data_IF_744932089989
#
_entry.id   IF_744932089989
#
_cell.length_a   1.000
_cell.length_b   1.000
_cell.length_c   1.000
_cell.angle_alpha   90.00
_cell.angle_beta   90.00
_cell.angle_gamma   90.00
#
_symmetry.space_group_name_H-M   'P 1'
#
loop_
_entity.id
_entity.type
_entity.pdbx_description
1 polymer ?
#
# COMPACT_ATOMS: atom_id res chain seq x y z
N UNK A 1 -27.81 18.38 7.86
CA UNK A 1 -26.43 17.74 8.61
C UNK A 1 -26.72 15.70 7.80
N UNK A 2 -25.75 15.06 8.06
CA UNK A 2 -26.18 13.51 7.58
C UNK A 2 -27.18 13.24 8.92
N UNK A 3 -27.89 12.08 8.42
CA UNK A 3 -28.16 11.57 9.49
C UNK A 3 -27.48 10.83 10.09
N UNK A 4 -27.84 10.07 11.38
CA UNK A 4 -26.96 8.78 12.08
C UNK A 4 -26.66 7.94 10.75
N UNK A 5 -27.69 7.46 10.17
CA UNK A 5 -27.84 6.00 9.18
C UNK A 5 -27.06 6.55 8.45
N UNK A 6 -26.80 7.39 7.85
CA UNK A 6 -25.99 7.74 6.60
C UNK A 6 -24.53 7.89 6.58
N UNK A 7 -24.27 7.43 7.93
CA UNK A 7 -22.96 7.40 8.81
C UNK A 7 -22.38 6.04 8.96
N UNK A 8 -23.31 5.49 9.23
CA UNK A 8 -23.28 3.98 10.04
C UNK A 8 -22.90 2.73 8.45
N UNK A 9 -21.90 2.35 8.35
CA UNK A 9 -20.92 1.10 7.33
C UNK A 9 -22.50 0.17 7.39
N UNK A 10 -22.61 -0.73 6.27
CA UNK A 10 -23.57 -2.02 6.16
C UNK A 10 -22.86 -2.89 7.36
N UNK A 11 -24.02 -3.31 7.51
CA UNK A 11 -24.09 -4.33 8.48
C UNK A 11 -23.37 -6.06 8.40
N UNK A 12 -23.24 -6.13 6.99
CA UNK A 12 -22.30 -6.89 6.69
C UNK A 12 -21.16 -6.67 5.48
N UNK A 13 -19.88 -6.96 5.44
CA UNK A 13 -19.43 -6.04 4.29
C UNK A 13 -19.73 -6.30 3.17
N UNK A 14 -19.59 -5.27 2.39
CA UNK A 14 -19.82 -5.21 0.67
C UNK A 14 -19.31 -6.31 0.41
N UNK A 15 -20.17 -7.24 -0.43
CA UNK A 15 -19.38 -8.72 -1.34
C UNK A 15 -20.33 -8.41 -2.69
N UNK A 16 -19.77 -8.92 -4.11
CA UNK A 16 -20.38 -8.86 -5.40
C UNK A 16 -20.18 -10.26 -5.68
N UNK A 17 -18.71 -11.02 -5.27
CA UNK A 17 -18.40 -12.21 -6.31
C UNK A 17 -18.33 -13.28 -5.15
N UNK A 18 -18.97 -13.63 -3.99
CA UNK A 18 -18.61 -15.05 -2.73
C UNK A 18 -16.79 -15.46 -3.47
N UNK A 19 -16.64 -16.24 -2.25
CA UNK A 19 -15.22 -17.18 -2.63
C UNK A 19 -15.13 -18.34 -3.74
N UNK A 20 -16.60 -18.56 -3.92
CA UNK A 20 -16.43 -19.66 -5.10
C UNK A 20 -16.24 -19.41 -6.65
N UNK A 21 -16.63 -18.24 -6.63
CA UNK A 21 -16.77 -17.16 -8.11
C UNK A 21 -18.11 -16.73 -8.07
N UNK A 22 -19.19 -16.94 -7.85
CA UNK A 22 -20.43 -16.91 -8.07
C UNK A 22 -21.23 -15.18 -7.78
N UNK A 23 -21.46 -14.68 -8.55
CA UNK A 23 -22.41 -13.33 -8.46
C UNK A 23 -23.28 -13.80 -7.15
N UNK A 24 -23.15 -12.90 -6.15
CA UNK A 24 -24.18 -12.75 -5.17
C UNK A 24 -25.10 -11.93 -5.42
N UNK A 25 -25.06 -10.58 -6.05
CA UNK A 25 -26.22 -9.51 -6.39
C UNK A 25 -25.08 -8.68 -7.17
N UNK A 26 -25.90 -8.07 -8.91
CA UNK A 26 -25.95 -6.92 -9.45
C UNK A 26 -25.30 -5.63 -9.00
N UNK A 27 -26.15 -5.55 -8.26
CA UNK A 27 -26.17 -4.34 -7.10
C UNK A 27 -26.54 -4.75 -5.73
N UNK A 28 -25.65 -3.55 -4.75
CA UNK A 28 -25.73 -3.60 -3.17
C UNK A 28 -26.80 -2.73 -2.78
N UNK A 29 -27.49 -3.34 -1.42
CA UNK A 29 -28.45 -2.17 -0.78
C UNK A 29 -28.11 -0.64 -0.87
N UNK A 30 -26.96 -0.31 -0.49
CA UNK A 30 -26.21 1.01 -0.64
C UNK A 30 -25.91 1.27 -1.80
N UNK A 31 -26.80 1.01 -2.91
CA UNK A 31 -26.61 1.69 -3.85
C UNK A 31 -25.14 1.08 -4.87
N UNK A 32 -23.97 0.79 -4.43
CA UNK A 32 -22.82 0.12 -5.31
C UNK A 32 -23.14 -0.88 -6.44
N UNK A 33 -22.45 -0.54 -7.83
CA UNK A 33 -22.80 -1.48 -8.39
C UNK A 33 -21.88 -2.63 -9.26
N UNK A 34 -21.86 -3.49 -9.41
CA UNK A 34 -20.67 -4.76 -9.97
C UNK A 34 -19.99 -3.55 -11.03
N UNK A 35 -18.70 -3.70 -11.70
CA UNK A 35 -17.84 -2.44 -12.31
C UNK A 35 -17.81 -3.39 -13.46
N UNK A 36 -18.09 -2.42 -14.45
CA UNK A 36 -17.96 -3.01 -15.74
C UNK A 36 -16.94 -4.26 -16.01
N UNK A 37 -16.68 -5.30 -16.92
CA UNK A 37 -16.26 -6.14 -17.68
C UNK A 37 -14.76 -5.97 -17.35
N UNK A 38 -14.22 -4.94 -18.31
CA UNK A 38 -13.02 -4.23 -18.91
C UNK A 38 -12.59 -4.13 -17.40
N UNK A 39 -13.35 -3.24 -16.36
CA UNK A 39 -12.49 -2.85 -14.85
C UNK A 39 -12.14 -4.41 -14.32
N UNK A 40 -13.18 -5.25 -14.51
CA UNK A 40 -12.31 -6.54 -14.17
C UNK A 40 -11.52 -7.53 -14.23
N UNK A 41 -11.54 -7.14 -15.69
CA UNK A 41 -10.23 -7.75 -16.22
C UNK A 41 -9.10 -7.24 -15.99
N UNK A 42 -9.00 -5.96 -15.51
CA UNK A 42 -7.96 -5.08 -15.56
C UNK A 42 -7.37 -5.18 -13.93
N UNK A 43 -8.37 -5.36 -13.18
CA UNK A 43 -8.36 -6.02 -11.49
C UNK A 43 -7.59 -7.43 -11.56
N UNK A 44 -8.02 -7.99 -12.14
CA UNK A 44 -7.54 -9.42 -12.20
C UNK A 44 -5.98 -9.56 -12.61
N UNK A 45 -5.85 -8.68 -14.04
CA UNK A 45 -4.58 -8.75 -14.20
C UNK A 45 -3.77 -7.89 -13.53
N UNK A 46 -4.01 -6.79 -12.73
CA UNK A 46 -3.48 -6.21 -11.71
C UNK A 46 -2.85 -7.17 -10.83
N UNK A 47 -3.96 -7.73 -9.80
CA UNK A 47 -3.61 -8.83 -8.84
C UNK A 47 -2.56 -10.10 -9.13
N UNK A 48 -2.99 -10.53 -10.31
CA UNK A 48 -1.32 -11.21 -11.13
C UNK A 48 -0.07 -10.75 -11.40
N UNK A 49 -0.05 -9.69 -11.43
CA UNK A 49 1.14 -9.23 -11.73
C UNK A 49 1.82 -8.43 -10.34
N UNK A 50 1.26 -8.14 -9.51
CA UNK A 50 1.47 -7.20 -8.04
C UNK A 50 1.68 -8.82 -7.11
N UNK A 51 0.81 -9.69 -6.91
CA UNK A 51 1.29 -11.27 -6.56
C UNK A 51 2.44 -11.62 -6.93
N UNK A 52 2.66 -11.80 -8.25
CA UNK A 52 4.42 -11.91 -8.99
C UNK A 52 5.09 -11.23 -8.54
N UNK A 53 5.34 -10.09 -8.41
CA UNK A 53 6.19 -8.77 -7.71
C UNK A 53 6.10 -9.35 -6.27
N UNK A 54 5.38 -9.57 -5.45
CA UNK A 54 5.66 -9.45 -4.23
C UNK A 54 6.28 -11.02 -4.07
N UNK A 55 5.90 -12.05 -4.58
CA UNK A 55 6.77 -12.98 -4.24
C UNK A 55 8.35 -13.02 -4.73
N UNK A 56 8.53 -12.42 -5.65
CA UNK A 56 9.97 -11.96 -6.64
C UNK A 56 10.98 -10.88 -5.37
N UNK A 57 9.65 -9.97 -4.59
CA UNK A 57 10.55 -8.94 -3.86
C UNK A 57 11.05 -10.09 -2.19
N UNK A 58 9.79 -11.05 -2.09
CA UNK A 58 10.21 -11.74 -0.99
C UNK A 58 11.33 -12.45 -1.43
N UNK A 59 11.53 -13.39 -2.34
CA UNK A 59 13.02 -13.98 -2.92
C UNK A 59 13.82 -13.36 -3.02
N UNK A 60 13.94 -11.87 -2.93
CA UNK A 60 15.23 -10.83 -2.76
C UNK A 60 15.62 -11.24 -1.55
N UNK A 61 14.89 -11.21 -0.04
CA UNK A 61 15.29 -10.97 0.87
C UNK A 61 16.17 -12.23 1.69
N UNK A 62 15.46 -13.26 0.97
CA UNK A 62 16.26 -14.81 1.04
C UNK A 62 18.08 -14.45 0.19
N UNK A 63 18.17 -13.63 -0.76
CA UNK A 63 19.52 -13.61 -1.43
C UNK A 63 19.95 -12.06 -0.86
N UNK A 64 19.39 -11.84 0.01
CA UNK A 64 20.62 -10.44 1.41
C UNK A 64 20.36 -9.43 0.08
N UNK A 65 19.23 -9.63 -0.88
CA UNK A 65 19.43 -7.93 -1.20
C UNK A 65 18.25 -6.92 -0.94
N UNK A 66 17.43 -7.68 -0.45
CA UNK A 66 16.42 -6.62 0.77
C UNK A 66 16.76 -6.96 1.97
N UNK A 67 16.99 -5.86 2.92
CA UNK A 67 16.98 -5.83 4.53
C UNK A 67 15.64 -6.33 5.18
N UNK A 68 14.42 -5.66 4.72
CA UNK A 68 13.12 -6.15 5.48
C UNK A 68 12.21 -6.29 3.96
N UNK A 69 10.91 -7.50 4.37
CA UNK A 69 10.43 -7.32 2.67
C UNK A 69 8.81 -7.61 3.61
N UNK A 70 8.18 -6.56 3.67
CA UNK A 70 6.68 -6.60 4.77
C UNK A 70 5.15 -7.19 3.27
N UNK A 71 5.40 -8.77 3.23
CA UNK A 71 4.69 -8.99 2.11
C UNK A 71 3.57 -8.68 1.90
N UNK A 72 2.66 -8.49 1.01
CA UNK A 72 0.92 -7.85 0.79
C UNK A 72 0.37 -9.23 0.79
N UNK A 73 0.51 -10.44 0.70
CA UNK A 73 0.16 -11.29 -0.22
C UNK A 73 -1.33 -12.20 0.67
N UNK A 74 -2.57 -11.87 -0.52
CA UNK A 74 -3.64 -12.13 0.74
C UNK A 74 -4.37 -10.58 0.62
N UNK A 75 -3.87 -9.77 0.65
CA UNK A 75 -4.39 -8.29 0.48
C UNK A 75 -4.42 -7.49 -0.99
N UNK A 76 -4.15 -8.79 -2.09
CA UNK A 76 -3.97 -8.21 -3.48
C UNK A 76 -5.11 -7.13 -4.16
N UNK A 77 -6.56 -7.63 -3.44
CA UNK A 77 -7.72 -6.65 -3.97
C UNK A 77 -7.41 -5.50 -3.61
N UNK A 78 -6.89 -5.09 -2.08
CA UNK A 78 -7.28 -4.18 -1.36
C UNK A 78 -5.91 -3.44 -2.23
N UNK A 79 -5.21 -3.25 -2.35
CA UNK A 79 -3.56 -2.72 -2.79
C UNK A 79 -4.20 -2.23 -4.39
N UNK A 80 -4.83 -3.12 -5.04
CA UNK A 80 -4.63 -3.29 -7.00
C UNK A 80 -6.16 -2.69 -6.93
N UNK A 81 -6.99 -2.82 -6.08
CA UNK A 81 -8.03 -1.94 -6.62
C UNK A 81 -8.60 -0.26 -6.04
N UNK A 82 -7.74 0.09 -5.13
CA UNK A 82 -7.31 0.93 -4.56
C UNK A 82 -6.63 2.43 -5.37
N UNK A 83 -5.67 1.54 -5.95
CA UNK A 83 -4.12 2.00 -6.69
C UNK A 83 -4.82 2.31 -7.79
N UNK A 84 -5.80 1.13 -8.50
CA UNK A 84 -5.87 1.56 -9.70
C UNK A 84 -7.30 2.48 -10.40
N UNK A 85 -7.53 2.87 -8.80
CA UNK A 85 -8.86 3.85 -8.63
C UNK A 85 -8.70 5.19 -9.10
N UNK A 86 -7.02 5.75 -8.36
CA UNK A 86 -6.77 6.68 -8.43
C UNK A 86 -6.49 7.29 -9.95
N UNK A 87 -6.75 9.03 -9.80
CA UNK A 87 -6.10 9.76 -10.69
C UNK A 87 -4.68 9.56 -10.73
N UNK A 88 -4.28 10.40 -12.27
CA UNK A 88 -2.79 11.02 -11.61
C UNK A 88 -2.46 12.52 -11.14
N UNK A 89 -3.60 13.08 -10.66
CA UNK A 89 -3.50 14.20 -10.03
C UNK A 89 -3.51 14.05 -8.01
N UNK A 90 -3.83 12.67 -7.96
CA UNK A 90 -4.44 12.33 -6.40
C UNK A 90 -3.24 12.34 -6.26
N UNK A 91 -3.49 12.46 -4.80
CA UNK A 91 -2.16 11.87 -3.27
C UNK A 91 -2.24 10.57 -2.80
N UNK A 92 -1.40 9.62 -2.88
CA UNK A 92 -1.37 8.38 -2.17
C UNK A 92 -0.39 8.54 -1.20
N UNK A 93 -0.70 8.34 0.24
CA UNK A 93 -0.41 8.01 1.70
C UNK A 93 -0.36 6.34 1.85
N UNK A 94 0.54 5.90 1.37
CA UNK A 94 1.07 4.30 1.35
C UNK A 94 1.49 4.57 3.00
N UNK A 95 1.44 2.64 3.56
CA UNK A 95 2.02 2.04 4.98
C UNK A 95 3.82 1.60 4.37
N UNK A 96 4.47 0.87 5.19
CA UNK A 96 5.49 0.26 4.76
C UNK A 96 5.27 -1.37 4.24
N UNK A 97 3.90 -1.48 4.38
CA UNK A 97 3.39 -2.94 3.50
C UNK A 97 2.91 -2.45 1.83
N UNK A 98 2.67 -1.48 1.33
CA UNK A 98 1.53 -1.21 0.29
C UNK A 98 2.65 -1.04 -0.78
N UNK A 99 3.95 -1.60 -0.71
CA UNK A 99 4.89 -1.92 -2.14
C UNK A 99 4.57 -2.52 -3.41
N UNK A 100 2.95 -3.09 -3.89
CA UNK A 100 2.03 -3.97 -4.51
C UNK A 100 1.31 -2.49 -5.32
N UNK A 101 1.08 -1.84 -4.02
CA UNK A 101 -0.15 -0.70 -4.66
C UNK A 101 0.67 0.40 -5.84
N UNK A 102 2.32 0.72 -4.63
CA UNK A 102 2.92 1.53 -5.73
C UNK A 102 3.46 1.13 -7.20
N UNK A 103 3.33 -0.14 -6.81
CA UNK A 103 4.16 -0.70 -8.40
C UNK A 103 2.85 -0.87 -9.75
N UNK A 104 1.57 -0.76 -8.63
CA UNK A 104 0.16 -1.20 -9.59
C UNK A 104 -0.22 0.79 -9.97
N UNK A 105 0.36 1.35 -9.30
CA UNK A 105 0.41 3.12 -9.60
C UNK A 105 1.21 3.55 -10.96
N UNK A 106 2.59 2.93 -11.23
CA UNK A 106 3.02 3.02 -12.16
C UNK A 106 4.74 3.46 -11.74
N UNK A 107 4.89 3.23 -10.56
CA UNK A 107 5.96 3.66 -9.66
C UNK A 107 7.40 2.32 -9.98
N UNK A 108 8.47 2.83 -10.46
CA UNK A 108 9.16 1.69 -10.89
C UNK A 108 9.41 0.78 -9.56
N UNK A 109 9.68 -0.80 -10.26
CA UNK A 109 9.37 -1.72 -9.11
C UNK A 109 10.92 -1.44 -7.98
N UNK A 110 12.35 -0.71 -8.87
CA UNK A 110 13.53 -0.61 -7.96
C UNK A 110 13.27 0.21 -6.76
N UNK A 111 12.25 1.52 -7.41
CA UNK A 111 12.74 2.60 -6.74
C UNK A 111 11.91 2.46 -5.72
N UNK A 112 10.56 1.67 -5.49
CA UNK A 112 9.38 1.17 -4.66
C UNK A 112 10.56 0.75 -3.46
N UNK A 113 11.05 -0.19 -4.03
CA UNK A 113 11.93 -1.15 -2.84
C UNK A 113 13.19 -0.60 -2.35
N UNK A 114 14.14 0.21 -2.84
CA UNK A 114 14.72 1.02 -2.25
C UNK A 114 14.95 1.47 -0.97
N UNK A 115 14.10 1.74 0.07
CA UNK A 115 13.12 1.79 1.16
C UNK A 115 14.11 0.77 2.09
N UNK A 116 13.36 -0.56 1.19
CA UNK A 116 13.12 -1.28 2.09
C UNK A 116 14.74 -2.28 1.72
N UNK A 117 15.73 -1.88 0.90
CA UNK A 117 17.02 -2.39 1.07
C UNK A 117 17.79 -1.67 1.49
N UNK A 118 17.26 -0.33 1.95
CA UNK A 118 18.54 0.23 2.99
C UNK A 118 19.50 1.38 2.48
N UNK A 119 18.78 1.16 0.45
CA UNK A 119 19.65 2.29 -0.02
C UNK A 119 19.69 3.86 0.07
N UNK A 120 18.25 4.17 0.26
CA UNK A 120 18.24 5.30 0.58
C UNK A 120 16.81 5.61 0.94
N UNK A 121 16.36 7.24 1.29
CA UNK A 121 14.94 7.62 2.08
C UNK A 121 13.60 6.94 1.42
N UNK A 122 13.82 7.56 0.33
CA UNK A 122 12.50 7.68 -0.60
C UNK A 122 13.54 7.27 -1.88
N UNK A 123 12.36 6.13 -2.92
CA UNK A 123 13.27 5.95 -4.06
C UNK A 123 12.77 6.17 -5.27
N UNK A 124 11.63 6.69 -5.08
CA UNK A 124 10.86 7.94 -6.22
C UNK A 124 11.04 9.29 -5.80
N UNK A 125 10.81 10.15 -6.89
CA UNK A 125 10.22 11.25 -6.48
C UNK A 125 8.74 11.73 -6.25
N UNK A 126 8.80 11.77 -5.07
CA UNK A 126 6.93 12.23 -4.15
C UNK A 126 6.21 13.21 -4.84
N UNK A 127 6.89 14.45 -5.38
CA UNK A 127 6.11 15.30 -6.06
C UNK A 127 5.56 15.14 -7.39
N UNK A 128 6.56 14.33 -8.14
CA UNK A 128 5.92 13.56 -9.83
C UNK A 128 5.06 12.53 -10.01
N UNK A 129 5.15 11.79 -8.60
CA UNK A 129 4.76 10.58 -8.09
C UNK A 129 3.27 10.77 -7.65
N UNK A 130 3.43 11.89 -6.85
CA UNK A 130 1.92 12.27 -5.63
C UNK A 130 2.05 11.64 -5.07
N UNK A 131 2.88 10.80 -4.66
CA UNK A 131 2.90 9.62 -3.54
C UNK A 131 4.37 10.15 -2.17
N UNK A 132 3.23 10.06 -1.35
CA UNK A 132 4.08 10.27 0.07
C UNK A 132 5.28 8.80 0.36
N UNK A 133 6.33 9.42 0.94
CA UNK A 133 6.91 7.97 1.05
C UNK A 133 6.59 7.10 1.65
N UNK A 134 6.95 5.96 1.78
CA UNK A 134 6.39 4.26 2.51
C UNK A 134 6.68 4.91 3.74
N UNK A 135 5.38 4.53 4.50
CA UNK A 135 6.00 5.11 6.01
C UNK A 135 5.86 4.34 7.17
N UNK A 136 7.04 4.06 7.91
CA UNK A 136 7.32 3.04 8.74
C UNK A 136 6.42 3.29 10.22
N UNK A 137 6.69 4.59 10.83
CA UNK A 137 5.84 4.87 11.93
C UNK A 137 4.66 4.88 11.55
N UNK A 138 3.69 4.37 12.86
CA UNK A 138 2.45 3.83 12.41
C UNK A 138 1.66 5.22 12.43
N UNK A 139 0.26 5.14 11.29
CA UNK A 139 -0.37 6.20 11.23
C UNK A 139 -0.15 7.70 11.22
N UNK A 140 1.29 8.02 11.48
CA UNK A 140 1.86 9.64 10.89
C UNK A 140 1.39 9.66 9.91
N UNK A 141 1.90 9.45 9.05
CA UNK A 141 1.20 9.19 7.49
C UNK A 141 -0.37 10.05 6.95
N UNK A 142 -1.29 9.69 7.69
CA UNK A 142 -3.09 9.80 8.20
C UNK A 142 -2.99 11.89 8.50
N UNK A 143 -1.86 12.02 9.48
CA UNK A 143 -2.41 13.41 9.59
C UNK A 143 -1.48 14.31 8.16
N UNK A 144 -0.69 13.95 7.77
CA UNK A 144 0.28 14.46 6.29
C UNK A 144 -1.09 14.31 4.88
N UNK A 145 -1.73 13.16 4.95
CA UNK A 145 -3.17 12.93 3.81
C UNK A 145 -3.94 13.88 4.53
N UNK A 146 -4.50 14.20 5.91
CA UNK A 146 -5.72 15.16 6.10
C UNK A 146 -5.34 16.81 5.54
N UNK A 147 -3.69 17.00 5.94
CA UNK A 147 -3.29 18.26 5.98
C UNK A 147 -3.27 18.76 4.18
N UNK A 148 -2.81 17.65 3.85
CA UNK A 148 -2.64 17.81 2.18
C UNK A 148 -3.97 17.88 0.96
N UNK A 149 -4.93 16.89 1.66
CA UNK A 149 -6.67 16.97 1.23
C UNK A 149 -7.17 18.50 1.71
N UNK A 150 -6.66 19.17 2.80
CA UNK A 150 -7.17 20.27 3.34
C UNK A 150 -6.27 21.01 2.09
N UNK A 151 -5.53 21.33 1.79
CA UNK A 151 -4.43 22.30 1.22
C UNK A 151 -5.25 22.21 -0.45
N UNK A 152 -5.39 20.56 -1.09
CA UNK A 152 -6.06 20.87 -2.27
C UNK A 152 -7.58 21.58 -1.90
N UNK A 153 -8.18 20.99 -1.08
CA UNK A 153 -9.66 21.89 -1.55
C UNK A 153 -9.26 23.78 -1.16
N UNK A 154 -8.55 24.20 -0.44
CA UNK A 154 -8.15 25.36 -0.19
C UNK A 154 -7.65 25.95 -1.97
N UNK A 155 -7.09 25.39 -2.98
CA UNK A 155 -6.62 25.73 -3.84
C UNK A 155 -7.94 25.38 -4.90
N UNK A 156 -8.71 24.82 -4.43
CA UNK A 156 -9.90 24.75 -5.54
C UNK A 156 -9.93 23.60 -6.25
N UNK A 157 -8.86 22.82 -5.82
CA UNK A 157 -8.45 21.30 -6.84
C UNK A 157 -9.89 20.14 -6.64
N UNK A 158 -9.92 19.57 -7.54
CA UNK A 158 -10.66 17.90 -7.47
C UNK A 158 -9.66 16.93 -7.97
N UNK A 159 -8.61 16.97 -7.32
CA UNK A 159 -7.65 15.65 -6.90
C UNK A 159 -8.25 15.44 -5.60
N UNK A 160 -7.95 13.95 -5.48
CA UNK A 160 -8.21 13.33 -3.78
C UNK A 160 -7.56 13.06 -3.17
N UNK A 161 -7.05 12.62 -1.40
CA UNK A 161 -5.88 11.61 -1.27
C UNK A 161 -6.43 10.50 -0.42
N UNK A 162 -5.76 9.77 -1.31
CA UNK A 162 -6.03 8.03 -0.48
C UNK A 162 -5.33 7.52 0.63
N UNK A 163 -5.53 7.36 1.82
CA UNK A 163 -4.29 6.98 2.80
C UNK A 163 -4.59 5.62 3.56
N UNK A 164 -3.83 4.95 3.28
CA UNK A 164 -3.45 3.25 3.80
C UNK A 164 -3.50 3.24 5.50
N UNK A 165 -3.74 2.38 6.12
CA UNK A 165 -3.48 1.99 7.38
C UNK A 165 -3.57 0.51 7.78
N UNK A 166 -3.09 -0.24 8.33
CA UNK A 166 -3.14 -1.89 8.91
C UNK A 166 -4.83 -1.43 10.24
N UNK A 167 -4.86 -2.65 10.62
CA UNK A 167 -5.45 -2.60 11.81
C UNK A 167 -5.02 -2.14 12.98
N UNK A 168 -3.98 -2.31 12.94
CA UNK A 168 -2.98 -2.21 14.61
C UNK A 168 -3.19 -0.55 14.49
N UNK A 169 -2.86 -0.15 13.41
CA UNK A 169 -2.52 1.79 13.55
C UNK A 169 -3.76 2.52 13.90
N UNK A 170 -5.22 1.76 13.83
CA UNK A 170 -6.01 2.13 14.38
C UNK A 170 -6.53 2.28 15.90
N UNK A 171 -5.50 2.16 16.50
CA UNK A 171 -5.15 2.38 17.91
C UNK A 171 -3.97 3.34 18.22
N UNK A 172 -3.83 4.27 17.45
CA UNK A 172 -2.37 5.32 17.47
C UNK A 172 -3.15 6.72 17.77
N UNK A 173 -2.88 7.72 18.50
CA UNK A 173 -3.24 8.90 18.37
C UNK A 173 -3.52 9.61 17.14
N UNK A 174 -2.55 9.66 16.17
CA UNK A 174 -2.51 10.03 14.65
C UNK A 174 -3.98 9.68 14.00
N UNK A 175 -4.45 8.24 14.28
CA UNK A 175 -5.15 8.02 13.22
C UNK A 175 -6.90 8.65 13.68
N UNK A 176 -6.61 8.75 15.17
CA UNK A 176 -7.72 9.69 15.78
C UNK A 176 -7.89 10.98 15.49
N UNK A 177 -6.66 12.01 15.22
CA UNK A 177 -6.40 13.65 14.91
C UNK A 177 -6.60 13.13 13.25
N UNK A 178 -5.86 12.87 12.38
CA UNK A 178 -6.10 12.99 10.79
C UNK A 178 -7.64 12.88 10.52
N UNK A 179 -8.45 11.78 11.02
CA UNK A 179 -9.39 11.35 11.07
C UNK A 179 -10.95 12.84 11.41
N UNK A 180 -10.27 13.24 12.44
CA UNK A 180 -11.06 14.56 13.52
C UNK A 180 -10.69 15.90 12.49
N UNK A 181 -9.50 16.14 11.94
CA UNK A 181 -9.21 17.22 11.36
C UNK A 181 -9.45 17.30 9.85
N UNK A 182 -9.43 15.65 9.27
CA UNK A 182 -9.75 15.70 7.56
C UNK A 182 -11.91 16.00 7.75
N UNK A 183 -12.18 15.28 8.96
CA UNK A 183 -13.58 15.75 9.14
C UNK A 183 -14.13 17.09 9.23
N UNK A 184 -13.39 17.94 10.32
CA UNK A 184 -13.56 19.16 10.37
C UNK A 184 -13.44 20.47 9.16
N UNK A 185 -12.37 20.22 8.61
CA UNK A 185 -11.83 20.29 7.37
C UNK A 185 -12.48 20.46 6.05
N UNK A 186 -13.76 18.94 6.47
CA UNK A 186 -14.38 18.71 5.25
C UNK A 186 -13.57 17.89 3.58
N UNK A 187 -12.12 17.74 4.00
CA UNK A 187 -11.00 17.70 3.41
C UNK A 187 -11.52 15.74 2.32
N UNK A 188 -11.03 16.57 1.18
CA UNK A 188 -11.16 15.24 0.06
C UNK A 188 -10.41 13.93 0.23
N UNK A 189 -10.43 13.57 1.52
CA UNK A 189 -9.32 12.08 1.56
C UNK A 189 -10.50 10.50 2.15
N UNK A 190 -10.05 9.45 1.20
CA UNK A 190 -10.69 8.26 1.81
C UNK A 190 -9.72 7.59 2.00
N UNK A 191 -9.99 7.19 3.82
CA UNK A 191 -8.56 6.19 4.49
C UNK A 191 -9.29 4.96 4.22
N UNK A 192 -8.45 4.28 4.53
CA UNK A 192 -8.48 2.57 3.69
C UNK A 192 -7.88 1.61 5.04
N UNK A 193 -8.66 1.45 5.98
CA UNK A 193 -8.04 0.43 7.01
C UNK A 193 -7.69 -1.13 6.12
N UNK A 194 -6.90 -1.79 5.88
CA UNK A 194 -6.38 -2.97 5.66
C UNK A 194 -6.81 -3.65 6.60
N UNK A 195 -7.56 -4.73 7.61
CA UNK A 195 -7.72 -5.11 7.90
C UNK A 195 -7.29 -6.51 7.83
N UNK A 196 -6.09 -7.22 8.37
CA UNK A 196 -5.85 -8.69 7.93
C UNK A 196 -6.00 -9.11 9.55
N UNK A 197 -6.45 -8.65 10.57
CA UNK A 197 -6.82 -9.12 11.65
C UNK A 197 -5.85 -9.50 12.53
N UNK A 198 -4.35 -8.81 12.16
CA UNK A 198 -2.86 -8.70 13.13
C UNK A 198 -2.28 -7.56 13.00
N UNK A 199 -1.94 -7.01 14.50
CA UNK A 199 -0.92 -6.00 14.32
C UNK A 199 0.65 -6.57 14.68
N UNK A 200 1.29 -7.48 13.72
CA UNK A 200 2.56 -8.60 14.09
C UNK A 200 2.08 -9.54 14.79
N UNK A 201 1.87 -9.71 15.61
CA UNK A 201 1.47 -11.05 16.59
C UNK A 201 0.29 -10.25 17.61
N UNK A 202 -0.05 -9.27 17.78
CA UNK A 202 -1.54 -8.89 18.73
C UNK A 202 -2.69 -9.23 17.77
N UNK A 203 -3.49 -10.29 17.70
CA UNK A 203 -5.14 -10.24 17.05
C UNK A 203 -5.68 -9.06 17.33
N UNK A 204 -7.07 -8.79 16.70
CA UNK A 204 -7.83 -7.87 16.44
C UNK A 204 -8.58 -7.32 17.85
N UNK A 205 -8.82 -9.08 18.29
CA UNK A 205 -9.64 -8.89 19.62
C UNK A 205 -9.29 -8.38 20.80
N UNK A 206 -7.14 -8.46 20.85
CA UNK A 206 -6.43 -7.44 21.78
C UNK A 206 -6.32 -6.16 21.54
N UNK A 207 -6.58 -5.51 19.98
CA UNK A 207 -6.40 -4.45 19.31
C UNK A 207 -7.50 -3.38 19.64
N UNK A 208 -8.59 -3.99 19.37
CA UNK A 208 -9.66 -2.95 20.30
C UNK A 208 -11.08 -3.76 20.25
N UNK A 209 -12.10 -3.20 21.15
CA UNK A 209 -13.40 -3.59 21.07
C UNK A 209 -14.42 -3.28 20.42
N UNK A 210 -14.04 -2.04 18.99
CA UNK A 210 -15.23 -2.15 18.11
C UNK A 210 -15.55 -3.33 17.24
N UNK A 211 -16.70 -3.85 17.30
CA UNK A 211 -17.48 -4.41 16.40
C UNK A 211 -16.33 -4.36 15.20
N UNK A 212 -16.43 -3.17 14.49
CA UNK A 212 -15.42 -2.91 13.44
C UNK A 212 -14.47 -2.06 13.35
N UNK A 213 -14.05 -1.82 12.71
CA UNK A 213 -12.85 -0.73 12.17
C UNK A 213 -13.53 0.64 11.54
N UNK A 214 -14.53 0.37 10.76
CA UNK A 214 -15.22 1.12 9.88
C UNK A 214 -16.27 2.12 11.19
N UNK A 215 -16.87 1.21 11.99
CA UNK A 215 -17.29 2.37 13.00
C UNK A 215 -16.44 3.32 13.95
N UNK A 216 -15.44 3.43 14.00
CA UNK A 216 -14.66 4.14 14.50
C UNK A 216 -14.82 5.18 13.97
N UNK A 217 -14.93 5.95 12.49
CA UNK A 217 -15.38 6.65 11.66
C UNK A 217 -16.58 7.86 11.99
N UNK A 218 -17.21 7.33 12.62
CA UNK A 218 -19.36 7.61 12.60
C UNK A 218 -18.83 8.86 14.22
N UNK A 219 -17.61 8.92 14.96
CA UNK A 219 -17.60 9.11 16.27
C UNK A 219 -16.74 10.44 15.74
N UNK A 220 -16.83 11.11 14.46
CA UNK A 220 -16.27 11.76 13.57
C UNK A 220 -17.17 12.90 12.77
N UNK A 221 -18.35 11.80 13.05
CA UNK A 221 -18.89 12.59 11.53
C UNK A 221 -18.86 11.81 10.28
N UNK A 222 -17.64 10.93 9.88
CA UNK A 222 -17.19 10.34 8.78
C UNK A 222 -17.49 9.24 8.37
N UNK A 223 -18.41 9.26 7.22
CA UNK A 223 -19.37 8.09 6.38
C UNK A 223 -18.32 6.90 6.56
N UNK A 224 -18.85 5.79 7.11
CA UNK A 224 -17.55 4.76 6.87
C UNK A 224 -18.17 3.50 6.30
N UNK A 225 -17.93 2.67 5.66
CA UNK A 225 -18.23 1.26 4.88
C UNK A 225 -17.21 0.12 5.23
N UNK A 226 -17.66 -0.95 5.16
CA UNK A 226 -17.14 -2.18 5.41
C UNK A 226 -17.32 -3.38 4.13
N UNK A 227 -16.55 -3.76 3.53
CA UNK A 227 -16.16 -4.38 2.29
C UNK A 227 -15.25 -5.70 2.78
N UNK A 228 -15.79 -6.89 1.80
CA UNK A 228 -14.92 -7.87 1.86
C UNK A 228 -13.43 -7.40 1.10
N UNK A 229 -12.41 -7.37 1.54
CA UNK A 229 -11.00 -6.95 0.91
C UNK A 229 -10.53 -8.03 -0.09
N UNK A 230 -11.21 -9.19 -0.25
CA UNK A 230 -10.45 -9.98 -0.67
C UNK A 230 -11.57 -10.69 -2.09
N UNK A 231 -12.48 -9.09 -2.22
CA UNK A 231 -13.55 -9.29 -2.89
C UNK A 231 -13.30 -8.11 -4.13
N UNK A 232 -12.54 -7.92 -5.12
CA UNK A 232 -11.46 -7.12 -5.71
C UNK A 232 -12.87 -6.19 -6.51
N UNK A 233 -13.78 -7.05 -6.87
CA UNK A 233 -14.95 -6.20 -7.59
C UNK A 233 -15.96 -5.21 -6.25
N UNK A 234 -16.10 -5.74 -5.12
CA UNK A 234 -16.71 -4.98 -4.28
C UNK A 234 -15.63 -3.42 -3.78
N UNK A 235 -14.75 -4.47 -3.61
CA UNK A 235 -13.40 -2.89 -3.25
C UNK A 235 -13.20 -1.75 -4.60
N UNK A 236 -13.43 -2.31 -5.29
CA UNK A 236 -13.21 -0.88 -6.41
C UNK A 236 -14.45 -0.07 -6.84
N UNK A 237 -15.91 -1.27 -6.46
CA UNK A 237 -16.78 -0.14 -6.31
C UNK A 237 -17.16 0.88 -5.18
N UNK A 238 -17.02 0.09 -4.17
CA UNK A 238 -16.61 1.21 -3.20
C UNK A 238 -15.33 2.60 -2.85
N UNK A 239 -14.55 1.81 -3.77
CA UNK A 239 -13.38 2.56 -3.66
C UNK A 239 -13.77 4.17 -4.56
N UNK A 240 -14.45 3.64 -6.25
CA UNK A 240 -14.82 4.51 -6.81
C UNK A 240 -15.95 5.46 -6.66
N UNK A 241 -16.44 4.93 -5.56
CA UNK A 241 -17.62 5.95 -4.96
C UNK A 241 -17.31 6.93 -4.05
N UNK A 242 -15.96 6.19 -3.11
CA UNK A 242 -15.63 7.28 -2.06
C UNK A 242 -14.84 7.74 -2.13
N UNK A 243 -14.06 7.82 -3.65
CA UNK A 243 -13.44 8.76 -4.25
C UNK A 243 -14.00 9.98 -4.79
N UNK A 244 -15.48 9.41 -5.97
CA UNK A 244 -15.64 10.43 -6.27
C UNK A 244 -16.46 11.37 -5.10
N UNK A 245 -16.95 10.58 -4.25
CA UNK A 245 -17.18 11.70 -2.95
C UNK A 245 -16.84 12.66 -2.41
N UNK A 246 -15.22 12.37 -2.16
CA UNK A 246 -13.93 13.35 -1.69
C UNK A 246 -14.09 14.25 -3.08
N UNK A 247 -14.08 14.01 -4.10
CA UNK A 247 -13.93 15.41 -5.05
C UNK A 247 -14.81 15.74 -5.23
N UNK A 248 -16.15 15.32 -4.88
CA UNK A 248 -17.65 16.08 -5.43
C UNK A 248 -17.33 17.21 -3.77
N UNK A 249 -16.50 17.05 -3.01
CA UNK A 249 -16.83 18.05 -1.51
C UNK A 249 -17.67 17.72 -0.75
N UNK A 250 -17.67 15.81 -0.77
CA UNK A 250 -18.17 15.59 0.20
C UNK A 250 -17.80 15.11 1.44
N UNK A 251 -16.39 15.22 1.23
CA UNK A 251 -15.59 15.50 2.25
C UNK A 251 -14.66 13.75 2.87
N UNK A 252 -14.36 13.49 3.80
CA UNK A 252 -13.81 12.18 3.89
C UNK A 252 -14.47 11.12 3.90
N UNK A 253 -14.03 9.77 4.07
CA UNK A 253 -14.48 8.50 3.81
C UNK A 253 -13.70 7.59 4.71
N UNK A 254 -14.13 6.54 5.98
CA UNK A 254 -13.32 5.62 6.00
C UNK A 254 -13.86 4.06 5.74
N UNK A 255 -12.95 3.54 4.58
CA UNK A 255 -13.12 2.12 4.71
C UNK A 255 -12.32 1.33 5.50
N UNK A 256 -13.22 0.02 5.35
CA UNK A 256 -12.62 -0.91 6.29
C UNK A 256 -12.66 -2.04 5.34
N UNK A 257 -11.17 -2.50 4.64
CA UNK A 257 -11.19 -3.87 3.71
C UNK A 257 -11.00 -4.54 4.90
N UNK A 258 -11.81 -6.27 5.12
CA UNK A 258 -11.98 -7.14 5.32
C UNK A 258 -10.78 -8.23 4.58
N UNK A 259 -9.75 -8.42 5.30
CA UNK A 259 -8.50 -9.01 4.26
C UNK A 259 -8.05 -9.71 5.18
N UNK A 260 -6.91 -10.82 4.40
CA UNK A 260 -5.71 -11.44 5.24
C UNK A 260 -4.46 -11.20 4.98
N UNK A 261 -3.50 -11.37 5.87
CA UNK A 261 -1.89 -11.16 5.45
C UNK A 261 -1.40 -12.88 5.40
N UNK A 262 -1.66 -13.59 4.11
CA UNK A 262 -1.37 -14.89 4.52
C UNK A 262 0.31 -15.03 4.73
N UNK A 263 1.29 -14.63 4.62
CA UNK A 263 2.63 -14.49 4.90
C UNK A 263 3.03 -14.24 6.52
N UNK A 264 4.39 -14.26 6.74
CA UNK A 264 4.54 -13.91 7.79
C UNK A 264 4.66 -11.71 8.21
N UNK A 265 4.65 -11.24 8.99
CA UNK A 265 4.58 -9.64 9.57
C UNK A 265 5.65 -9.20 8.44
N UNK A 266 6.84 -10.03 8.69
CA UNK A 266 7.96 -9.73 7.62
C UNK A 266 8.73 -11.09 7.80
N UNK A 267 9.85 -11.12 6.58
CA UNK A 267 10.68 -12.15 6.90
C UNK A 267 11.78 -11.52 7.85
N UNK A 268 11.50 -11.24 8.43
CA UNK A 268 12.19 -11.51 10.51
C UNK A 268 10.90 -11.73 10.96
N UNK A 269 9.85 -12.37 10.76
CA UNK A 269 8.81 -12.43 11.75
C UNK A 269 8.47 -14.11 11.67
N UNK A 270 8.21 -14.67 12.75
CA UNK A 270 7.58 -16.48 12.60
C UNK A 270 6.24 -16.48 13.40
N UNK A 271 5.45 -16.18 12.42
CA UNK A 271 3.98 -16.49 12.10
C UNK A 271 3.09 -17.74 13.45
N UNK A 272 4.29 -18.76 12.92
CA UNK A 272 3.48 -19.88 13.63
C UNK A 272 3.59 -20.08 15.36
N UNK A 273 4.02 -18.76 16.12
CA UNK A 273 4.03 -18.72 17.33
C UNK A 273 2.84 -17.94 18.01
N UNK A 274 2.15 -17.17 16.95
CA UNK A 274 0.82 -16.80 17.51
C UNK A 274 -0.43 -16.99 16.29
N UNK A 275 -0.48 -17.79 15.41
CA UNK A 275 -1.64 -18.14 14.61
C UNK A 275 -1.35 -19.65 13.86
N UNK A 276 -2.69 -20.29 13.95
CA UNK A 276 -2.94 -21.47 13.45
C UNK A 276 -2.78 -21.78 11.79
N UNK A 277 -2.25 -22.64 11.46
CA UNK A 277 -2.06 -23.24 9.88
C UNK A 277 -3.10 -23.19 9.22
N UNK A 278 -4.43 -23.18 10.07
CA UNK A 278 -6.22 -23.66 9.62
C UNK A 278 -6.81 -22.69 9.52
N UNK A 279 -6.29 -21.63 10.28
CA UNK A 279 -6.67 -19.99 9.89
C UNK A 279 -6.27 -19.64 8.60
N UNK A 280 -5.47 -19.84 8.09
CA UNK A 280 -4.62 -19.39 7.13
C UNK A 280 -5.09 -19.95 5.97
N UNK A 281 -5.48 -21.53 5.92
CA UNK A 281 -5.81 -22.44 5.13
C UNK A 281 -7.31 -21.58 4.47
N UNK A 282 -8.14 -21.40 5.86
CA UNK A 282 -9.69 -20.73 5.65
C UNK A 282 -9.40 -19.49 4.57
N UNK A 283 -8.32 -18.57 4.69
CA UNK A 283 -8.28 -17.82 4.13
C UNK A 283 -7.57 -17.88 2.20
N UNK A 284 -7.07 -18.72 2.47
CA UNK A 284 -6.67 -19.22 1.02
C UNK A 284 -7.60 -20.04 0.42
N UNK A 285 -8.20 -20.17 0.59
CA UNK A 285 -9.60 -20.80 0.01
C UNK A 285 -10.59 -19.36 -0.25
N UNK A 286 -10.00 -18.11 -0.09
CA UNK A 286 -10.51 -16.70 0.09
C UNK A 286 -9.69 -15.73 -1.27
N UNK A 287 -8.42 -16.90 -1.62
CA UNK A 287 -7.54 -15.93 -2.33
C UNK A 287 -7.95 -15.04 -3.37
N UNK A 288 -8.11 -13.77 -3.57
CA UNK A 288 -8.63 -12.52 -4.23
C UNK A 288 -8.85 -13.06 -6.13
N UNK A 289 -7.31 -13.27 -6.29
CA UNK A 289 -7.03 -13.80 -7.76
C UNK A 289 -7.76 -14.23 -8.08
N UNK A 290 -8.21 -15.74 -7.22
CA UNK A 290 -8.30 -17.59 -7.44
C UNK A 290 -10.20 -16.92 -7.48
N UNK A 291 -10.44 -16.35 -6.82
CA UNK A 291 -11.97 -15.81 -6.94
C UNK A 291 -12.79 -14.99 -7.96
N UNK A 292 -11.86 -13.93 -8.24
CA UNK A 292 -12.29 -13.37 -9.47
C UNK A 292 -12.22 -13.55 -11.02
N UNK A 293 -11.25 -14.60 -10.74
CA UNK A 293 -10.83 -15.48 -12.10
C UNK A 293 -11.95 -16.68 -12.45
N UNK A 294 -12.03 -17.49 -11.69
CA UNK A 294 -13.29 -18.24 -11.46
C UNK A 294 -14.38 -17.55 -12.40
N UNK A 295 -14.85 -16.49 -11.21
CA UNK A 295 -15.99 -15.20 -11.96
C UNK A 295 -15.38 -15.20 -13.49
N UNK A 296 -14.61 -14.71 -13.71
CA UNK A 296 -14.05 -14.23 -15.11
C UNK A 296 -14.36 -15.41 -16.14
N UNK A 297 -13.72 -16.72 -15.50
CA UNK A 297 -13.84 -17.92 -16.61
C UNK A 297 -15.55 -18.27 -16.92
N UNK A 298 -16.07 -18.00 -15.87
CA UNK A 298 -17.35 -18.57 -15.63
C UNK A 298 -18.73 -17.61 -16.84
N UNK A 299 -18.00 -16.97 -17.14
CA UNK A 299 -18.69 -15.70 -17.45
C UNK A 299 -18.44 -15.34 -19.11
N UNK A 300 -16.99 -16.05 -18.90
CA UNK A 300 -16.31 -16.47 -20.68
C UNK A 300 -15.92 -14.81 -20.90
N UNK A 301 -15.56 -14.19 -19.85
CA UNK A 301 -14.77 -12.72 -20.22
C UNK A 301 -13.35 -13.13 -20.31
N UNK A 302 -12.93 -14.35 -19.26
CA UNK A 302 -11.01 -14.47 -19.36
C UNK A 302 -11.18 -16.04 -19.93
N UNK A 303 -9.84 -16.67 -20.73
CA UNK A 303 -10.06 -17.68 -21.15
C UNK A 303 -8.70 -18.17 -20.53
N UNK A 304 -8.40 -19.67 -20.68
CA UNK A 304 -7.42 -20.33 -19.97
C UNK A 304 -5.94 -19.41 -21.03
N UNK A 305 -5.94 -19.47 -21.86
CA UNK A 305 -4.69 -18.69 -22.79
C UNK A 305 -4.40 -17.23 -22.75
N UNK A 306 -5.56 -16.09 -22.06
CA UNK A 306 -5.11 -14.73 -21.37
C UNK A 306 -4.93 -15.04 -20.12
N UNK A 307 -5.08 -15.72 -19.36
CA UNK A 307 -4.51 -16.42 -17.76
C UNK A 307 -3.60 -16.59 -18.22
N UNK A 308 -2.42 -17.61 -18.74
CA UNK A 308 -1.25 -17.94 -19.21
C UNK A 308 -0.35 -16.68 -19.62
N UNK A 309 -1.22 -15.88 -20.83
CA UNK A 309 -0.36 -15.40 -21.08
C UNK A 309 -0.16 -13.80 -19.76
N UNK A 310 -0.80 -13.62 -18.72
CA UNK A 310 -0.57 -12.67 -17.59
C UNK A 310 0.26 -13.16 -17.01
N UNK A 311 0.15 -14.69 -16.52
CA UNK A 311 1.08 -15.09 -15.99
C UNK A 311 2.77 -15.35 -16.34
N UNK A 312 2.90 -15.51 -17.99
CA UNK A 312 4.34 -15.10 -18.50
C UNK A 312 4.57 -13.79 -18.67
N UNK A 313 3.73 -12.85 -18.69
CA UNK A 313 3.82 -11.37 -18.60
C UNK A 313 4.74 -11.18 -17.08
N UNK A 314 3.94 -11.71 -15.52
CA UNK A 314 4.56 -11.39 -14.74
C UNK A 314 5.72 -12.31 -14.45
N UNK A 315 5.92 -13.16 -15.15
CA UNK A 315 7.57 -14.03 -14.68
C UNK A 315 8.65 -12.74 -15.84
N UNK A 316 8.45 -13.00 -16.97
CA UNK A 316 9.31 -11.47 -17.10
C UNK A 316 9.34 -10.24 -16.73
N UNK A 317 8.51 -9.95 -16.25
CA UNK A 317 8.51 -8.37 -15.12
C UNK A 317 9.42 -8.89 -13.61
N UNK A 318 9.25 -10.07 -13.11
CA UNK A 318 9.87 -10.45 -11.87
C UNK A 318 11.45 -10.72 -12.48
N UNK A 319 11.80 -11.53 -13.68
CA UNK A 319 12.77 -11.87 -14.11
C UNK A 319 13.67 -10.24 -14.06
N UNK A 320 13.04 -9.34 -14.62
CA UNK A 320 13.72 -8.09 -15.17
C UNK A 320 13.71 -7.37 -13.53
N UNK A 321 12.76 -7.40 -12.64
CA UNK A 321 13.43 -7.10 -11.49
C UNK A 321 14.51 -7.18 -11.14
N UNK A 322 14.56 -8.68 -11.00
CA UNK A 322 15.56 -9.26 -10.16
C UNK A 322 17.17 -9.23 -10.69
N UNK A 323 17.14 -9.02 -12.27
CA UNK A 323 17.81 -8.60 -12.66
C UNK A 323 18.57 -7.22 -12.39
N UNK A 324 17.58 -6.50 -12.25
CA UNK A 324 18.15 -4.76 -11.63
C UNK A 324 18.47 -4.62 -10.50
N UNK A 325 17.79 -5.50 -9.23
CA UNK A 325 17.82 -5.47 -8.09
C UNK A 325 19.57 -6.27 -8.28
N UNK A 326 20.14 -6.89 -8.48
CA UNK A 326 21.30 -7.98 -8.27
C UNK A 326 22.30 -6.65 -8.69
N UNK A 327 21.95 -5.49 -9.53
CA UNK A 327 23.25 -4.35 -9.99
C UNK A 327 23.59 -3.84 -8.64
N UNK A 328 25.30 -4.00 -8.53
CA UNK A 328 26.01 -2.83 -7.16
C UNK A 328 25.57 -1.63 -8.01
N UNK A 329 24.83 -0.86 -6.43
CA UNK A 329 24.70 0.69 -6.15
C UNK A 329 26.00 1.26 -5.67
N UNK A 330 26.85 2.27 -6.82
CA UNK A 330 27.93 2.95 -6.27
C UNK A 330 27.13 4.26 -5.13
N UNK A 331 27.18 4.50 -4.23
CA UNK A 331 26.43 5.29 -2.62
C UNK A 331 27.73 6.16 -3.17
N UNK A 332 27.62 7.76 -2.82
CA UNK A 332 28.25 8.77 -2.84
C UNK A 332 28.29 8.77 -0.61
N UNK A 333 29.00 8.82 -0.21
CA UNK A 333 29.00 8.85 1.18
C UNK A 333 28.70 10.51 1.29
N UNK A 334 28.99 11.07 0.78
CA UNK A 334 28.87 12.70 1.09
C UNK A 334 27.30 13.22 0.70
N UNK A 335 26.33 12.67 0.45
CA UNK A 335 24.88 12.54 -0.23
C UNK A 335 24.39 12.52 1.23
N UNK A 336 24.78 11.99 2.05
CA UNK A 336 24.11 12.15 3.95
C UNK A 336 24.10 13.44 4.08
N UNK A 337 24.66 14.32 3.77
CA UNK A 337 24.70 15.81 4.04
C UNK A 337 24.09 16.85 3.41
N UNK A 338 23.44 16.19 2.41
CA UNK A 338 23.11 17.63 1.13
C UNK A 338 21.67 17.74 1.28
N UNK A 339 21.07 16.63 1.98
CA UNK A 339 18.90 16.75 1.22
C UNK A 339 18.66 16.99 3.24
N UNK A 340 19.92 17.51 4.07
CA UNK A 340 19.09 17.33 5.62
C UNK A 340 18.20 18.90 5.81
N UNK A 341 18.90 19.78 4.90
CA UNK A 341 17.79 20.79 4.56
C UNK A 341 18.34 21.92 3.46
N UNK A 342 17.23 22.84 2.78
CA UNK A 342 17.52 22.88 1.62
C UNK A 342 18.87 23.82 1.11
N UNK A 343 19.30 24.26 2.56
CA UNK A 343 20.89 24.76 2.40
C UNK A 343 21.88 24.25 3.57
N UNK A 344 22.72 23.42 3.43
CA UNK A 344 23.31 23.07 4.40
C UNK A 344 24.42 24.38 5.16
N UNK A 345 23.84 23.52 6.81
CA UNK A 345 24.37 24.82 8.08
C UNK A 345 25.80 24.50 8.03
N UNK A 346 26.43 25.55 8.72
CA UNK A 346 27.50 25.48 9.07
C UNK A 346 28.36 24.28 9.49
N UNK A 347 27.51 23.35 10.68
CA UNK A 347 28.02 22.51 10.88
C UNK A 347 28.33 21.10 9.94
N UNK A 348 27.37 20.95 9.37
CA UNK A 348 27.08 19.83 8.63
C UNK A 348 27.78 20.38 7.23
N UNK A 349 28.58 21.20 6.80
CA UNK A 349 29.70 21.64 5.75
C UNK A 349 30.79 21.04 6.80
N UNK A 350 30.92 21.61 7.99
CA UNK A 350 32.27 20.96 8.95
C UNK A 350 32.26 19.52 9.08
N UNK A 351 31.26 19.07 9.17
CA UNK A 351 31.21 17.51 9.30
C UNK A 351 31.00 16.78 7.91
N UNK A 352 30.79 17.38 6.51
CA UNK A 352 31.02 16.91 5.67
C UNK A 352 32.45 16.84 5.16
N UNK A 353 33.33 18.22 5.15
CA UNK A 353 34.82 18.49 5.05
C UNK A 353 35.51 17.01 5.94
N UNK A 354 34.97 16.72 6.92
CA UNK A 354 35.75 15.59 7.80
C UNK A 354 35.44 14.30 7.48
N UNK A 355 34.79 13.93 6.91
CA UNK A 355 34.12 12.73 5.75
C UNK A 355 35.04 12.83 4.34
N UNK A 356 34.75 14.00 3.78
CA UNK A 356 35.91 14.19 2.87
C UNK A 356 37.31 13.50 3.16
N UNK A 357 37.47 14.86 4.21
CA UNK A 357 39.74 14.22 4.68
C UNK A 357 39.91 12.82 4.53
N UNK A 358 38.57 12.63 5.38
CA UNK A 358 38.88 10.59 5.87
C UNK A 358 38.86 9.98 4.61
N UNK A 359 37.87 10.33 3.58
CA UNK A 359 37.86 9.18 2.15
C UNK A 359 39.20 9.74 1.36
N UNK A 360 39.72 10.94 1.25
CA UNK A 360 40.82 11.02 0.73
C UNK A 360 42.07 10.58 1.28
N UNK A 361 42.23 10.65 2.64
CA UNK A 361 43.17 9.77 3.10
C UNK A 361 43.06 8.06 3.13
N UNK A 362 41.75 7.65 3.09
CA UNK A 362 41.58 6.17 2.70
C UNK A 362 42.25 5.94 0.86
N UNK A 363 41.80 6.91 0.34
CA UNK A 363 42.20 6.56 -1.05
C UNK A 363 43.40 6.62 -1.61
N UNK A 364 44.09 7.69 -0.58
CA UNK A 364 45.91 7.58 -0.61
C UNK A 364 46.44 6.16 -0.01
N UNK A 365 45.80 5.55 0.70
CA UNK A 365 46.63 4.72 1.68
C UNK A 365 46.42 3.56 0.54
N UNK A 366 44.98 3.34 0.25
CA UNK A 366 44.84 2.21 -0.87
C UNK A 366 46.00 2.45 -2.13
N UNK A 367 45.93 3.65 -3.03
CA UNK A 367 47.02 3.46 -3.80
C UNK A 367 48.48 3.64 -3.53
N UNK A 368 48.98 3.32 -1.95
CA UNK A 368 50.28 3.22 -1.60
C UNK A 368 50.57 2.41 -1.64
N UNK A 369 49.46 1.09 -1.28
CA UNK A 369 49.35 -0.28 -0.80
C UNK A 369 49.57 -1.19 -2.11
N UNK A 370 48.23 -0.52 -3.14
CA UNK A 370 48.62 -0.76 -4.99
C UNK A 370 50.08 -1.11 -5.89
N UNK A 371 50.59 0.66 -5.06
CA UNK A 371 52.02 0.41 -5.87
C UNK A 371 53.46 -0.42 -5.15
N UNK A 372 53.05 -0.69 -3.82
CA UNK A 372 54.18 -1.55 -3.39
C UNK A 372 54.05 -2.76 -3.83
N UNK A 373 52.40 -3.50 -4.12
CA UNK A 373 52.15 -4.76 -4.36
C UNK A 373 52.53 -5.18 -5.93
N UNK A 374 52.81 -3.96 -6.54
CA UNK A 374 53.38 -4.10 -8.26
C UNK A 374 54.57 -4.29 -8.52
N UNK A 375 55.28 -3.87 -7.29
CA UNK A 375 57.30 -3.60 -7.09
C UNK A 375 57.42 -5.38 -6.43
#
# INVERSE_FOLDING_TARGET
MPTPQDLLPSSEPVQFIAPGGELTAQTHPRGYRLPEADRLLALHRGMVLGRRFDKQATALTKQGRLAVYPSSHGQDACQVACAQALREDDWFFPTYRDSMALVTRGIDPVEVLTLLKGDWHAGYDVAATRTAPQCTPLATQLVHAAGTGSALARKGSDAAVLAFIGDGATSEGDFHEGLNFAAVFNAPVVFVVQNNTYAISVPLSKQTKAPSLAYKGIGYGIPSEQVDGNDAAAVAAVMDAALERARSGGGPTLLELHTYRMDAHTNADDATRYREDSEVEGWVAKDPIVRLERYLLSQGLLDEAAVEAIHAEGEEQSARLRERMNADVQHDPLELFEHVFAEPTPQLLEQRAVVEAELAAARADQDHTAQEATR
#
